data_IF_583231951402
#
_entry.id   IF_583231951402
#
_cell.length_a   1.000
_cell.length_b   1.000
_cell.length_c   1.000
_cell.angle_alpha   90.00
_cell.angle_beta   90.00
_cell.angle_gamma   90.00
#
_symmetry.space_group_name_H-M   'P 1'
#
loop_
_entity.id
_entity.type
_entity.pdbx_description
1 polymer ?
#
# COMPACT_ATOMS: atom_id res chain seq x y z
N UNK A 1 -4.40 -7.72 19.17
CA UNK A 1 -4.97 -7.49 17.88
C UNK A 1 -6.56 -7.11 18.20
N UNK A 2 -7.06 -5.43 17.43
CA UNK A 2 -8.13 -5.36 17.47
C UNK A 2 -9.05 -6.58 16.78
N UNK A 3 -10.53 -6.17 17.35
CA UNK A 3 -11.20 -7.68 16.91
C UNK A 3 -12.64 -6.29 16.83
N UNK A 4 -13.36 -7.07 16.18
CA UNK A 4 -14.51 -6.49 15.81
C UNK A 4 -15.64 -6.10 16.85
N UNK A 5 -15.54 -6.58 18.13
CA UNK A 5 -16.19 -6.29 18.84
C UNK A 5 -16.13 -5.33 20.33
N UNK A 6 -14.55 -4.78 19.43
CA UNK A 6 -13.59 -3.63 20.64
C UNK A 6 -14.67 -2.44 20.36
N UNK A 7 -14.47 -1.64 20.93
CA UNK A 7 -14.89 -0.38 20.93
C UNK A 7 -13.93 0.74 19.80
N UNK A 8 -14.40 1.17 18.85
CA UNK A 8 -13.60 2.63 17.39
C UNK A 8 -13.32 3.29 18.67
N UNK A 9 -13.87 3.77 19.31
CA UNK A 9 -13.49 4.72 20.31
C UNK A 9 -12.28 5.20 21.25
N UNK A 10 -12.07 3.75 21.70
CA UNK A 10 -10.87 3.34 23.03
C UNK A 10 -9.66 3.22 21.60
N UNK A 11 -9.79 2.48 19.95
CA UNK A 11 -9.03 2.25 19.14
C UNK A 11 -8.28 3.92 18.87
N UNK A 12 -9.22 4.74 18.86
CA UNK A 12 -9.07 6.18 18.17
C UNK A 12 -8.24 7.12 19.04
N UNK A 13 -8.82 6.52 20.73
CA UNK A 13 -7.95 7.55 22.16
C UNK A 13 -6.44 6.37 22.46
N UNK A 14 -6.55 5.26 22.03
CA UNK A 14 -4.93 4.44 22.48
C UNK A 14 -4.22 4.89 20.66
N UNK A 15 -4.49 4.66 19.85
CA UNK A 15 -3.77 4.42 18.62
C UNK A 15 -3.73 5.89 17.77
N UNK A 16 -2.62 6.55 17.65
CA UNK A 16 -2.46 7.71 16.75
C UNK A 16 -2.67 7.37 15.06
N UNK A 17 -1.80 6.45 14.79
CA UNK A 17 -2.44 5.95 13.58
C UNK A 17 -3.67 5.57 13.01
N UNK A 18 -4.15 5.22 14.10
CA UNK A 18 -5.66 4.08 13.72
C UNK A 18 -7.00 5.55 13.40
N UNK A 19 -6.74 7.24 13.34
CA UNK A 19 -7.52 8.35 12.59
C UNK A 19 -7.53 8.41 11.41
N UNK A 20 -6.03 8.31 10.75
CA UNK A 20 -5.90 7.95 9.41
C UNK A 20 -6.35 7.39 8.76
N UNK A 21 -6.22 5.82 9.21
CA UNK A 21 -7.11 4.50 9.27
C UNK A 21 -8.34 4.53 8.87
N UNK A 22 -9.18 5.18 10.04
CA UNK A 22 -10.46 5.35 10.07
C UNK A 22 -11.37 6.28 9.50
N UNK A 23 -10.26 7.41 8.73
CA UNK A 23 -10.80 8.79 7.94
C UNK A 23 -10.58 7.95 6.93
N UNK A 24 -9.66 7.21 6.49
CA UNK A 24 -9.00 6.50 4.71
C UNK A 24 -10.83 5.52 4.26
N UNK A 25 -11.01 4.72 5.92
CA UNK A 25 -12.30 4.50 5.57
C UNK A 25 -13.52 4.87 5.35
N UNK A 26 -13.98 5.70 5.32
CA UNK A 26 -15.00 6.50 5.76
C UNK A 26 -15.97 7.16 6.42
N UNK A 27 -15.30 6.71 8.01
CA UNK A 27 -15.29 6.91 9.23
C UNK A 27 -15.01 7.96 9.55
N UNK A 28 -15.79 8.83 10.25
CA UNK A 28 -15.56 10.12 10.90
C UNK A 28 -15.69 9.95 12.39
N UNK A 29 -15.45 11.07 12.96
CA UNK A 29 -15.71 11.53 14.46
C UNK A 29 -16.92 11.29 14.99
N UNK A 30 -17.36 10.73 16.19
CA UNK A 30 -18.22 11.42 16.80
C UNK A 30 -19.12 9.74 16.84
N UNK A 31 -18.42 8.95 17.10
CA UNK A 31 -18.57 7.21 16.59
C UNK A 31 -19.56 6.69 17.83
N UNK A 32 -19.37 7.58 19.08
CA UNK A 32 -19.87 7.60 20.02
C UNK A 32 -19.36 5.77 20.69
N UNK A 33 -20.56 4.86 21.25
CA UNK A 33 -19.78 3.46 22.20
C UNK A 33 -20.13 2.48 21.19
N UNK A 34 -20.05 2.66 19.62
CA UNK A 34 -20.40 1.51 18.97
C UNK A 34 -18.90 1.31 18.69
N UNK A 35 -18.98 -0.53 18.67
CA UNK A 35 -18.14 -1.37 18.36
C UNK A 35 -17.21 -1.40 16.84
N UNK A 36 -16.07 -1.47 16.52
CA UNK A 36 -16.11 -1.53 15.31
C UNK A 36 -16.35 -2.23 13.98
N UNK A 37 -16.97 -3.26 14.29
CA UNK A 37 -18.36 -3.73 13.65
C UNK A 37 -19.44 -3.21 13.36
N UNK A 38 -20.14 -2.09 14.61
CA UNK A 38 -20.96 -2.01 13.99
C UNK A 38 -20.78 -0.22 13.49
N UNK A 39 -19.70 0.01 13.68
CA UNK A 39 -19.14 1.69 12.62
C UNK A 39 -19.02 1.19 11.48
N UNK A 40 -18.52 -0.56 11.30
CA UNK A 40 -17.90 -0.59 9.89
C UNK A 40 -19.82 -0.93 8.91
N UNK A 41 -20.16 -1.53 9.50
CA UNK A 41 -21.87 -1.97 8.99
C UNK A 41 -22.46 -0.37 8.30
N UNK A 42 -22.32 0.22 9.38
CA UNK A 42 -22.87 1.65 9.30
C UNK A 42 -22.74 2.54 8.33
N UNK A 43 -21.27 2.17 7.92
CA UNK A 43 -20.88 2.61 6.42
C UNK A 43 -20.50 2.35 5.44
N UNK A 44 -20.88 0.65 5.54
CA UNK A 44 -20.66 -0.30 4.30
C UNK A 44 -19.39 -0.72 4.19
N UNK A 45 -18.22 -0.80 5.07
CA UNK A 45 -17.54 -1.11 5.01
C UNK A 45 -16.91 -2.24 5.82
N UNK A 46 -16.33 -3.47 4.84
CA UNK A 46 -16.02 -4.42 5.27
C UNK A 46 -15.06 -4.76 6.36
N UNK A 47 -15.63 -5.28 7.74
CA UNK A 47 -14.95 -5.61 9.15
C UNK A 47 -13.86 -5.95 9.07
N UNK A 48 -13.80 -7.15 8.07
CA UNK A 48 -12.74 -8.10 7.98
C UNK A 48 -11.16 -7.29 7.35
N UNK A 49 -11.65 -6.77 6.42
CA UNK A 49 -10.55 -5.46 5.65
C UNK A 49 -9.86 -4.90 6.93
N UNK A 50 -11.07 -4.40 6.64
CA UNK A 50 -10.56 -3.06 7.87
C UNK A 50 -9.88 -3.25 9.04
N UNK A 51 -10.27 -4.20 9.48
CA UNK A 51 -9.18 -5.14 10.79
C UNK A 51 -8.03 -5.50 10.23
N UNK A 52 -8.15 -6.15 9.09
CA UNK A 52 -6.94 -6.15 8.44
C UNK A 52 -5.95 -5.22 8.46
N UNK A 53 -6.10 -4.07 8.07
CA UNK A 53 -5.66 -2.86 7.51
C UNK A 53 -4.91 -2.44 9.01
N UNK A 54 -5.83 -2.40 10.22
CA UNK A 54 -5.90 -1.66 11.21
C UNK A 54 -4.52 -2.05 11.93
N UNK A 55 -4.60 -3.62 11.86
CA UNK A 55 -4.05 -4.52 12.74
C UNK A 55 -2.83 -4.25 12.40
N UNK A 56 -2.56 -4.57 10.72
CA UNK A 56 -1.14 -4.25 10.03
C UNK A 56 -0.61 -2.92 10.45
N UNK A 57 -1.22 -2.10 10.37
CA UNK A 57 -0.95 -0.78 10.54
C UNK A 57 -0.07 -0.61 12.23
N UNK A 58 -1.00 -0.73 13.32
CA UNK A 58 -0.52 -0.81 14.59
C UNK A 58 0.40 -2.09 14.83
N UNK A 59 0.17 -3.57 14.78
CA UNK A 59 1.52 -4.27 15.00
C UNK A 59 2.20 -5.15 14.42
N UNK A 60 2.08 -4.03 13.02
CA UNK A 60 3.04 -4.59 11.70
C UNK A 60 2.55 -6.09 11.46
N UNK A 61 1.89 -6.85 11.54
CA UNK A 61 1.66 -8.25 11.55
C UNK A 61 1.10 -8.60 10.23
N UNK A 62 0.82 -9.43 9.42
CA UNK A 62 0.47 -9.13 7.81
C UNK A 62 0.13 -10.51 8.32
N UNK A 63 -1.50 -11.06 9.81
CA UNK A 63 -2.56 -11.95 9.85
C UNK A 63 -3.44 -11.66 8.95
N UNK A 64 -3.33 -12.19 7.79
CA UNK A 64 -4.45 -11.68 6.61
C UNK A 64 -5.47 -12.49 7.25
N UNK A 65 -6.91 -12.29 7.33
CA UNK A 65 -7.79 -12.49 7.15
C UNK A 65 -8.48 -13.30 5.95
N UNK A 66 -9.21 -14.56 6.21
CA UNK A 66 -9.53 -15.73 5.51
C UNK A 66 -10.09 -14.93 4.11
N UNK A 67 -10.62 -13.13 4.52
CA UNK A 67 -11.02 -12.83 2.92
C UNK A 67 -11.08 -11.19 3.55
N UNK A 68 -10.59 -11.01 2.21
CA UNK A 68 -10.27 -9.23 2.12
C UNK A 68 -11.09 -8.62 0.94
N UNK A 69 -11.58 -8.00 1.25
CA UNK A 69 -12.83 -7.24 0.43
C UNK A 69 -12.05 -6.13 -0.58
N UNK A 70 -11.51 -6.73 -1.62
CA UNK A 70 -10.58 -5.88 -2.35
C UNK A 70 -11.15 -4.53 -3.21
N UNK A 71 -12.72 -4.49 -3.34
CA UNK A 71 -13.07 -2.93 -3.47
C UNK A 71 -13.26 -1.71 -2.18
N UNK A 72 -13.45 -2.83 -1.23
CA UNK A 72 -13.34 -1.48 0.10
C UNK A 72 -11.89 -0.82 0.63
N UNK A 73 -11.00 -2.27 0.15
CA UNK A 73 -9.41 -1.74 0.11
C UNK A 73 -8.74 -0.97 -0.95
N UNK A 74 -9.43 -0.92 -2.08
CA UNK A 74 -8.91 0.00 -3.07
C UNK A 74 -9.67 1.08 -2.63
N UNK A 75 -10.77 1.31 -2.37
CA UNK A 75 -11.41 2.57 -1.73
C UNK A 75 -10.45 3.24 -0.55
N UNK A 76 -10.36 2.69 0.26
CA UNK A 76 -9.48 2.77 1.37
C UNK A 76 -8.19 3.24 0.50
N UNK A 77 -6.95 3.10 -0.07
CA UNK A 77 -6.24 2.93 -0.79
C UNK A 77 -6.37 4.65 -1.65
N UNK A 78 -7.82 4.39 -2.61
CA UNK A 78 -7.75 5.71 -3.06
C UNK A 78 -8.13 7.00 -2.57
N UNK A 79 -8.98 6.86 -0.92
CA UNK A 79 -8.69 8.23 -0.10
C UNK A 79 -7.51 8.35 0.63
N UNK A 80 -6.85 7.34 0.51
CA UNK A 80 -5.31 7.96 0.94
C UNK A 80 -4.51 8.62 0.00
N UNK A 81 -4.83 8.41 -1.10
CA UNK A 81 -4.16 9.00 -2.28
C UNK A 81 -4.81 10.59 -2.47
N UNK A 82 -6.24 10.60 -2.00
CA UNK A 82 -7.07 12.08 -2.35
C UNK A 82 -5.85 12.90 -0.54
N UNK A 83 -6.44 12.18 0.19
CA UNK A 83 -5.39 12.92 1.39
C UNK A 83 -4.04 13.42 1.27
N UNK A 84 -3.40 12.12 0.49
CA UNK A 84 -1.76 12.91 0.13
C UNK A 84 -2.08 14.17 -0.79
N UNK A 85 -2.51 14.16 -1.91
CA UNK A 85 -2.28 14.77 -3.50
C UNK A 85 -2.92 16.34 -2.92
N UNK A 86 -4.36 16.52 -2.10
CA UNK A 86 -5.02 17.20 -2.31
C UNK A 86 -5.18 17.89 -0.68
N UNK A 87 -4.44 17.39 0.43
CA UNK A 87 -4.04 17.80 1.18
C UNK A 87 -3.00 17.82 1.98
N UNK A 88 -2.22 16.84 2.77
CA UNK A 88 -0.94 16.38 3.03
C UNK A 88 0.30 17.42 2.31
N UNK A 89 0.40 17.20 1.40
CA UNK A 89 1.56 17.79 0.79
C UNK A 89 1.09 19.18 0.63
N UNK A 90 0.60 19.25 -0.24
CA UNK A 90 0.05 21.34 -0.48
C UNK A 90 0.27 21.64 1.35
N UNK A 91 -0.36 21.14 1.91
CA UNK A 91 0.08 21.85 3.38
C UNK A 91 1.10 21.62 3.85
N UNK A 92 1.95 20.70 3.52
CA UNK A 92 3.87 20.53 4.21
C UNK A 92 4.36 21.35 3.30
N UNK A 93 4.10 21.66 1.85
CA UNK A 93 4.96 22.83 0.70
C UNK A 93 4.34 24.03 1.90
N UNK A 94 3.10 24.62 1.87
CA UNK A 94 2.82 25.87 2.64
C UNK A 94 3.92 25.87 4.10
N UNK A 95 3.92 24.82 4.81
CA UNK A 95 4.73 25.31 6.06
C UNK A 95 6.17 25.23 5.61
N UNK A 96 6.62 24.52 4.76
CA UNK A 96 7.74 24.46 4.19
C UNK A 96 8.52 25.87 3.86
N UNK A 97 7.79 26.58 3.01
CA UNK A 97 7.69 27.81 2.78
C UNK A 97 7.66 28.86 3.71
N UNK A 98 6.73 28.61 4.76
CA UNK A 98 6.65 29.83 6.42
C UNK A 98 8.29 29.48 6.58
N UNK A 99 8.75 28.30 7.20
CA UNK A 99 9.81 28.29 7.67
C UNK A 99 11.43 28.37 7.41
N UNK A 100 11.18 28.53 5.85
CA UNK A 100 12.44 28.56 5.28
C UNK A 100 12.85 29.76 4.56
N UNK A 101 11.46 30.49 4.47
CA UNK A 101 11.54 31.86 3.36
C UNK A 101 12.13 33.35 4.04
N UNK A 102 12.01 32.95 5.42
CA UNK A 102 12.54 34.14 6.17
C UNK A 102 14.22 33.86 7.32
N UNK A 103 14.68 32.87 6.03
CA UNK A 103 16.31 32.96 6.26
C UNK A 103 16.22 33.89 5.33
N UNK A 104 18.04 34.24 5.55
CA UNK A 104 18.64 35.02 4.84
C UNK A 104 18.45 35.00 3.41
N UNK A 105 18.14 35.93 2.88
CA UNK A 105 17.67 36.42 1.64
C UNK A 105 18.55 36.24 0.38
N UNK A 106 20.01 36.17 1.12
CA UNK A 106 20.92 35.80 -0.18
C UNK A 106 21.13 34.17 0.04
N UNK A 107 21.06 33.50 0.40
CA UNK A 107 20.87 32.17 0.76
C UNK A 107 20.29 31.19 -0.29
N UNK A 108 20.64 30.49 -1.45
CA UNK A 108 19.99 29.88 -2.16
C UNK A 108 19.38 28.55 -1.65
N UNK A 109 19.98 27.89 -0.58
CA UNK A 109 19.65 26.57 0.44
C UNK A 109 17.84 26.74 0.40
N UNK A 110 16.96 27.61 0.51
CA UNK A 110 15.47 27.05 1.00
C UNK A 110 14.75 27.12 -0.73
N UNK A 111 15.34 27.84 -1.74
CA UNK A 111 14.64 27.58 -3.14
C UNK A 111 15.23 25.99 -3.57
N UNK A 112 16.73 25.63 -3.39
CA UNK A 112 16.98 24.20 -3.39
C UNK A 112 15.88 23.40 -2.90
N UNK A 113 16.03 23.46 -1.35
CA UNK A 113 14.64 22.30 -0.60
C UNK A 113 13.65 22.38 -1.51
N UNK A 114 13.24 23.69 -1.46
CA UNK A 114 11.17 23.66 -2.30
C UNK A 114 11.56 23.13 -3.19
N UNK A 115 12.50 23.04 -4.15
CA UNK A 115 12.43 22.28 -5.53
C UNK A 115 12.69 21.29 -5.64
N UNK A 116 13.58 20.55 -4.79
CA UNK A 116 13.49 19.04 -4.13
C UNK A 116 11.85 18.41 -4.15
N UNK A 117 11.79 19.39 -3.25
CA UNK A 117 10.39 18.66 -2.67
C UNK A 117 9.20 18.55 -3.83
N UNK A 118 8.94 20.06 -4.63
CA UNK A 118 8.08 20.12 -5.92
C UNK A 118 8.72 18.27 -6.79
N UNK A 119 9.57 18.49 -7.24
CA UNK A 119 10.59 17.04 -7.79
C UNK A 119 10.01 15.73 -7.09
N UNK A 120 9.69 15.93 -5.55
CA UNK A 120 9.53 14.50 -4.92
C UNK A 120 7.76 14.84 -4.96
N UNK A 121 7.07 15.83 -4.84
CA UNK A 121 5.50 15.85 -5.42
C UNK A 121 5.17 14.95 -6.82
N UNK A 122 5.68 15.24 -7.43
CA UNK A 122 5.32 15.41 -8.95
C UNK A 122 5.52 13.67 -9.35
N UNK A 123 6.73 12.92 -8.32
CA UNK A 123 7.24 11.45 -8.32
C UNK A 123 5.62 11.04 -8.13
N UNK A 124 5.50 11.25 -6.62
CA UNK A 124 4.24 10.98 -5.67
C UNK A 124 2.76 10.99 -6.27
N UNK A 125 2.97 12.03 -7.55
CA UNK A 125 1.53 12.08 -8.36
C UNK A 125 1.40 10.98 -9.53
N UNK A 126 3.24 11.01 -10.19
CA UNK A 126 2.84 9.83 -11.36
C UNK A 126 2.81 8.57 -10.48
N UNK A 127 3.33 8.22 -9.45
CA UNK A 127 3.19 6.77 -8.87
C UNK A 127 1.57 6.70 -8.82
N UNK A 128 1.16 7.06 -7.88
CA UNK A 128 -0.24 7.30 -7.26
C UNK A 128 -1.45 7.38 -9.09
N UNK A 129 -0.59 8.03 -10.18
CA UNK A 129 -1.70 8.15 -11.13
C UNK A 129 -1.96 6.49 -11.12
N UNK A 130 -0.48 6.01 -12.05
CA UNK A 130 0.04 4.53 -12.07
C UNK A 130 -1.05 3.38 -11.30
N UNK A 131 -1.03 3.55 -9.70
CA UNK A 131 -1.78 3.00 -9.14
C UNK A 131 -3.50 2.77 -9.11
N UNK A 132 -3.87 4.14 -9.75
CA UNK A 132 -5.36 4.47 -9.71
C UNK A 132 -5.68 3.51 -11.19
N UNK A 133 -4.34 3.52 -12.02
CA UNK A 133 -5.13 2.73 -13.31
C UNK A 133 -4.88 1.38 -13.09
N UNK A 134 -4.75 0.53 -12.17
CA UNK A 134 -4.48 -0.76 -11.97
C UNK A 134 -3.50 -0.95 -11.53
N UNK A 135 -2.27 -0.39 -11.97
CA UNK A 135 -0.91 -0.74 -12.76
C UNK A 135 -0.40 -1.20 -11.19
N UNK A 136 -0.38 -1.95 -10.33
CA UNK A 136 0.21 -2.40 -9.42
C UNK A 136 1.52 -3.11 -8.70
N UNK A 137 2.25 -4.00 -10.24
CA UNK A 137 2.88 -4.96 -10.36
C UNK A 137 4.32 -4.54 -10.17
N UNK A 138 4.59 -3.33 -10.71
CA UNK A 138 5.91 -2.24 -11.47
C UNK A 138 6.30 -1.64 -10.27
N UNK A 139 5.91 -1.33 -8.85
CA UNK A 139 6.39 -0.05 -8.34
C UNK A 139 7.43 -0.32 -7.12
N UNK A 140 7.75 -1.31 -6.75
CA UNK A 140 8.40 -1.72 -5.15
C UNK A 140 9.48 -0.75 -5.08
N UNK A 141 10.31 -0.95 -6.53
CA UNK A 141 11.81 0.21 -6.77
C UNK A 141 11.57 1.74 -6.56
N UNK A 142 10.31 2.15 -7.38
CA UNK A 142 9.94 3.13 -7.22
C UNK A 142 9.29 4.18 -5.92
N UNK A 143 8.58 2.69 -4.65
CA UNK A 143 8.43 3.54 -3.79
C UNK A 143 9.34 3.73 -2.63
N UNK A 144 10.59 3.02 -2.72
CA UNK A 144 11.75 3.23 -2.39
C UNK A 144 12.33 4.14 -2.46
N UNK A 145 12.58 4.55 -4.13
CA UNK A 145 13.45 5.72 -4.21
C UNK A 145 11.84 7.42 -4.14
N UNK A 146 10.86 7.03 -3.86
CA UNK A 146 9.91 8.20 -3.46
C UNK A 146 10.52 8.48 -1.83
N UNK A 147 10.55 7.34 -1.05
CA UNK A 147 10.76 7.72 0.38
C UNK A 147 12.45 8.32 0.19
N UNK A 148 13.11 7.34 0.16
CA UNK A 148 14.48 8.18 -0.12
C UNK A 148 14.14 9.52 -0.83
N UNK A 149 13.80 9.80 -1.30
CA UNK A 149 13.68 11.87 -1.66
C UNK A 149 13.41 12.79 -0.17
N UNK A 150 12.00 11.86 0.40
CA UNK A 150 11.93 12.50 1.26
C UNK A 150 12.82 12.55 2.79
N UNK A 151 14.08 11.38 2.57
CA UNK A 151 14.86 11.16 3.45
C UNK A 151 16.02 12.59 3.08
N UNK A 152 16.29 12.42 1.83
CA UNK A 152 17.30 13.67 1.50
C UNK A 152 16.60 15.08 1.82
N UNK A 153 15.51 15.28 1.58
CA UNK A 153 14.79 16.29 1.81
C UNK A 153 15.34 16.94 3.29
N UNK A 154 14.52 15.67 4.21
CA UNK A 154 15.10 15.94 5.49
C UNK A 154 16.75 16.42 6.38
N UNK A 155 17.84 15.36 5.18
CA UNK A 155 18.65 15.66 5.11
C UNK A 155 19.62 17.29 4.99
N UNK A 156 19.20 17.94 3.84
CA UNK A 156 19.36 19.06 2.96
C UNK A 156 18.84 20.10 4.49
N UNK A 157 17.98 19.89 4.95
CA UNK A 157 17.39 21.22 5.95
C UNK A 157 18.49 20.90 7.11
N UNK A 158 18.79 19.63 7.79
CA UNK A 158 19.42 19.13 8.80
C UNK A 158 21.09 19.70 8.66
N UNK A 159 21.95 19.38 7.40
CA UNK A 159 22.79 19.67 6.73
C UNK A 159 23.16 21.08 6.35
N UNK A 160 22.59 21.72 6.10
CA UNK A 160 22.53 22.97 5.10
C UNK A 160 22.09 24.46 5.36
N UNK A 161 20.90 24.26 6.31
CA UNK A 161 19.44 24.99 6.51
C UNK A 161 20.77 26.00 7.64
N UNK A 162 20.83 27.22 7.62
CA UNK A 162 21.57 28.23 8.41
C UNK A 162 20.91 28.09 9.70
N UNK A 163 21.95 27.62 10.68
CA UNK A 163 21.97 27.79 12.09
C UNK A 163 21.36 28.69 12.90
N UNK A 164 20.07 28.90 13.38
CA UNK A 164 19.37 29.96 13.96
C UNK A 164 19.09 29.42 15.03
N UNK A 165 19.65 30.47 16.52
CA UNK A 165 19.76 30.31 17.54
C UNK A 165 18.20 30.60 18.05
N UNK A 166 17.89 29.23 18.78
CA UNK A 166 16.50 29.69 19.65
C UNK A 166 16.67 30.80 20.84
N UNK A 167 16.32 32.71 20.39
CA UNK A 167 16.83 33.40 20.88
C UNK A 167 16.42 34.78 20.60
N UNK A 168 16.91 34.76 19.39
CA UNK A 168 16.88 35.94 17.95
C UNK A 168 15.40 35.49 17.20
N UNK A 169 15.31 34.68 16.99
CA UNK A 169 13.79 34.53 15.37
C UNK A 169 13.13 33.29 16.77
N UNK A 170 13.08 32.98 17.24
CA UNK A 170 12.40 31.49 18.52
C UNK A 170 11.10 31.22 17.32
N UNK A 171 10.11 31.30 16.84
CA UNK A 171 9.35 31.30 16.03
C UNK A 171 9.35 31.04 14.77
N UNK A 172 10.27 31.01 13.87
CA UNK A 172 10.83 30.46 13.07
C UNK A 172 11.63 29.16 13.14
N UNK A 173 12.34 29.26 14.37
CA UNK A 173 13.07 27.58 14.96
C UNK A 173 11.88 26.83 15.00
N UNK A 174 10.85 27.03 16.06
CA UNK A 174 9.55 26.01 16.54
C UNK A 174 9.17 25.48 14.78
N UNK A 175 8.57 26.72 14.16
CA UNK A 175 8.27 26.20 12.69
C UNK A 175 9.04 25.29 11.80
N UNK A 176 10.39 25.43 12.32
CA UNK A 176 11.10 24.56 11.12
C UNK A 176 11.18 22.96 12.02
N UNK A 177 10.83 22.73 12.93
CA UNK A 177 10.81 21.95 13.37
C UNK A 177 9.66 21.02 13.47
N UNK A 178 8.61 21.73 13.88
CA UNK A 178 7.26 21.31 13.37
C UNK A 178 7.21 20.55 11.90
N UNK A 179 7.64 21.30 10.82
CA UNK A 179 8.07 20.70 9.82
C UNK A 179 9.18 19.80 9.57
N UNK A 180 9.85 19.83 10.26
CA UNK A 180 10.43 18.58 10.41
C UNK A 180 10.02 17.04 10.72
N UNK A 181 9.13 17.54 11.96
CA UNK A 181 8.32 16.41 12.29
C UNK A 181 6.67 15.78 11.38
N UNK A 182 6.31 17.16 10.37
CA UNK A 182 5.34 16.92 9.00
C UNK A 182 6.13 15.53 8.39
N UNK A 183 7.44 16.22 7.83
CA UNK A 183 8.12 15.47 7.17
C UNK A 183 8.20 13.76 7.43
N UNK A 184 8.61 13.79 8.52
CA UNK A 184 8.92 11.75 9.09
C UNK A 184 7.38 11.65 9.77
N UNK A 185 6.36 12.09 9.49
CA UNK A 185 5.21 11.42 9.82
C UNK A 185 4.73 11.28 8.67
N UNK A 186 5.00 12.29 7.36
CA UNK A 186 4.62 12.35 6.02
C UNK A 186 4.87 10.93 5.00
N UNK A 187 6.14 10.47 5.42
CA UNK A 187 7.56 9.51 5.19
C UNK A 187 6.88 8.34 5.38
N UNK A 188 6.41 8.37 6.84
CA UNK A 188 5.85 6.83 7.88
C UNK A 188 4.64 6.30 6.73
N UNK A 189 3.86 7.42 7.18
CA UNK A 189 2.56 7.31 6.43
C UNK A 189 2.48 6.91 5.31
N UNK A 190 3.42 7.36 4.21
CA UNK A 190 3.40 6.82 2.95
C UNK A 190 3.95 5.43 2.67
N UNK A 191 5.15 5.46 3.36
CA UNK A 191 6.02 3.87 3.80
C UNK A 191 4.84 2.67 4.09
N UNK A 192 3.76 3.09 4.80
CA UNK A 192 2.63 2.60 5.76
C UNK A 192 1.58 2.31 4.51
N UNK A 193 1.48 3.10 3.38
CA UNK A 193 1.00 2.95 2.28
C UNK A 193 1.03 1.80 1.20
N UNK A 194 2.45 1.98 1.20
CA UNK A 194 2.69 1.26 0.03
C UNK A 194 3.13 -0.48 0.72
N UNK A 195 3.11 -0.45 1.84
CA UNK A 195 3.65 -1.64 2.97
C UNK A 195 1.78 -2.53 2.76
N UNK A 196 0.78 -1.64 3.13
CA UNK A 196 -0.36 -2.38 2.43
C UNK A 196 -0.63 -2.61 1.65
N UNK A 197 -0.27 -2.00 0.65
CA UNK A 197 -0.52 -2.15 -1.01
C UNK A 197 0.58 -4.26 -1.25
N UNK A 198 1.42 -3.49 -0.94
CA UNK A 198 2.23 -5.35 -1.03
C UNK A 198 2.06 -6.49 -0.06
N UNK A 199 1.64 -5.87 1.03
CA UNK A 199 1.37 -6.78 2.25
C UNK A 199 -0.48 -7.25 2.42
N UNK A 200 -0.80 -6.49 1.64
CA UNK A 200 -2.49 -6.67 1.90
C UNK A 200 -2.98 -6.94 0.66
N UNK A 201 -2.85 -5.76 -0.64
CA UNK A 201 -3.53 -5.58 -1.89
C UNK A 201 -3.57 -6.81 -2.80
N UNK A 202 -1.82 -6.92 -2.86
CA UNK A 202 -0.97 -7.30 -4.08
C UNK A 202 -1.37 -9.25 -3.51
N UNK A 203 -1.48 -9.50 -2.47
CA UNK A 203 -1.66 -10.98 -1.93
C UNK A 203 -3.13 -11.33 -2.37
N UNK A 204 -4.13 -10.39 -2.03
CA UNK A 204 -5.79 -10.77 -2.20
C UNK A 204 -5.90 -10.70 -3.05
N UNK A 205 -5.29 -9.87 -4.89
CA UNK A 205 -5.66 -9.49 -6.11
C UNK A 205 -5.03 -11.24 -6.66
N UNK A 206 -3.74 -11.66 -6.06
CA UNK A 206 -3.29 -12.80 -6.71
C UNK A 206 -4.11 -14.06 -6.57
N UNK A 207 -4.85 -14.01 -4.99
CA UNK A 207 -5.64 -15.17 -4.77
C UNK A 207 -7.13 -15.14 -5.13
N UNK A 208 -7.50 -14.22 -5.62
CA UNK A 208 -9.19 -13.80 -6.75
C UNK A 208 -8.52 -14.07 -7.78
N UNK A 209 -7.22 -13.76 -8.70
CA UNK A 209 -6.61 -14.43 -9.75
C UNK A 209 -7.04 -15.88 -10.08
N UNK A 210 -6.05 -16.93 -8.92
CA UNK A 210 -5.98 -18.13 -8.48
C UNK A 210 -7.52 -18.69 -8.73
N UNK A 211 -8.30 -18.36 -8.05
CA UNK A 211 -9.86 -18.59 -7.52
C UNK A 211 -10.45 -18.79 -8.81
N UNK A 212 -10.74 -17.57 -9.77
CA UNK A 212 -11.39 -17.74 -10.57
C UNK A 212 -10.47 -18.08 -11.64
N UNK A 213 -9.57 -18.75 -12.15
CA UNK A 213 -9.02 -19.84 -12.93
C UNK A 213 -9.40 -20.94 -12.71
N UNK A 214 -10.54 -21.08 -11.37
CA UNK A 214 -10.46 -22.25 -10.80
C UNK A 214 -12.40 -22.79 -11.20
N UNK A 215 -12.79 -21.49 -11.65
CA UNK A 215 -13.98 -21.27 -11.85
C UNK A 215 -14.40 -20.85 -13.38
N UNK A 216 -13.46 -21.62 -14.37
CA UNK A 216 -14.20 -22.07 -15.17
C UNK A 216 -14.94 -23.41 -15.30
N UNK A 217 -15.92 -23.05 -15.11
CA UNK A 217 -17.59 -24.36 -15.48
C UNK A 217 -16.66 -25.19 -16.80
N UNK A 218 -15.72 -26.01 -16.36
CA UNK A 218 -15.65 -27.13 -17.68
C UNK A 218 -17.37 -27.50 -17.41
N UNK A 219 -17.43 -27.73 -19.23
CA UNK A 219 -18.40 -28.45 -19.24
C UNK A 219 -18.04 -30.14 -18.57
N UNK A 220 -18.78 -30.68 -18.59
CA UNK A 220 -18.46 -32.44 -17.45
C UNK A 220 -17.10 -32.51 -18.87
N UNK A 221 -15.86 -32.51 -18.45
CA UNK A 221 -14.89 -33.43 -19.21
C UNK A 221 -14.68 -34.39 -18.23
N UNK A 222 -15.45 -35.22 -19.11
CA UNK A 222 -14.72 -36.64 -18.13
C UNK A 222 -12.95 -37.01 -17.79
N UNK A 223 -13.46 -37.52 -16.16
CA UNK A 223 -11.82 -37.27 -15.86
C UNK A 223 -11.16 -38.10 -16.70
N UNK A 224 -9.94 -37.61 -16.69
CA UNK A 224 -8.84 -38.13 -17.80
C UNK A 224 -8.31 -39.97 -17.35
N UNK A 225 -8.58 -40.89 -18.36
CA UNK A 225 -8.74 -42.06 -17.94
C UNK A 225 -7.40 -41.87 -17.29
N UNK A 226 -6.77 -43.63 -16.43
CA UNK A 226 -5.74 -43.63 -16.00
C UNK A 226 -4.79 -43.06 -17.14
N UNK A 227 -4.78 -44.12 -18.33
CA UNK A 227 -3.72 -44.04 -19.10
C UNK A 227 -3.43 -42.82 -19.77
N UNK A 228 -4.50 -42.04 -19.77
CA UNK A 228 -4.82 -40.52 -20.53
C UNK A 228 -3.52 -39.81 -19.39
N UNK A 229 -3.65 -40.36 -17.64
CA UNK A 229 -3.20 -39.58 -17.25
C UNK A 229 -1.67 -39.78 -17.46
N UNK A 230 -1.26 -41.21 -17.38
CA UNK A 230 -0.19 -41.41 -17.57
C UNK A 230 0.61 -40.79 -18.71
N UNK A 231 0.20 -40.93 -19.85
CA UNK A 231 0.87 -40.37 -20.94
C UNK A 231 0.83 -38.83 -20.92
N UNK A 232 0.10 -38.37 -20.54
CA UNK A 232 0.19 -36.55 -20.20
C UNK A 232 1.32 -36.33 -19.28
N UNK A 233 1.56 -36.95 -18.21
CA UNK A 233 2.52 -36.88 -17.11
C UNK A 233 4.10 -37.18 -17.84
N UNK A 234 4.08 -38.13 -18.76
CA UNK A 234 5.56 -38.27 -19.57
C UNK A 234 5.74 -36.66 -20.79
N UNK A 235 4.79 -36.07 -21.49
CA UNK A 235 4.50 -34.99 -22.00
C UNK A 235 4.92 -33.76 -21.22
N UNK A 236 4.81 -33.86 -20.25
CA UNK A 236 4.97 -33.22 -18.88
C UNK A 236 6.56 -33.15 -18.89
N UNK A 237 6.86 -34.34 -18.42
CA UNK A 237 8.29 -34.13 -18.96
C UNK A 237 9.10 -34.24 -19.53
N UNK A 238 8.49 -34.08 -20.77
CA UNK A 238 9.99 -33.75 -22.22
C UNK A 238 10.16 -34.45 -22.86
N UNK A 239 9.11 -35.91 -23.33
CA UNK A 239 9.28 -37.28 -23.44
C UNK A 239 8.89 -36.88 -24.94
N UNK A 240 9.67 -37.26 -26.15
CA UNK A 240 8.58 -37.45 -27.76
C UNK A 240 7.91 -38.60 -27.65
N UNK A 241 6.71 -38.50 -28.22
CA UNK A 241 6.33 -39.80 -28.54
C UNK A 241 6.34 -41.28 -28.62
N UNK A 242 7.38 -41.21 -29.25
CA UNK A 242 8.62 -42.62 -29.14
C UNK A 242 8.73 -43.29 -27.77
N UNK A 243 9.32 -42.22 -27.36
CA UNK A 243 9.75 -42.71 -25.37
C UNK A 243 9.18 -42.68 -25.05
N UNK A 244 7.76 -41.81 -24.64
CA UNK A 244 6.68 -42.26 -23.95
C UNK A 244 5.99 -43.81 -24.28
N UNK A 245 5.58 -43.65 -25.65
CA UNK A 245 5.32 -45.44 -26.48
C UNK A 245 5.83 -46.36 -25.90
N UNK A 246 7.51 -46.40 -25.66
CA UNK A 246 8.45 -47.44 -25.18
C UNK A 246 8.55 -47.39 -23.36
N UNK A 247 8.37 -46.96 -22.93
CA UNK A 247 8.47 -46.36 -21.65
C UNK A 247 6.53 -46.64 -20.87
N UNK A 248 5.88 -46.52 -21.51
CA UNK A 248 4.34 -47.09 -21.37
C UNK A 248 3.93 -48.06 -22.09
N UNK A 249 5.22 -49.00 -22.84
CA UNK A 249 4.59 -50.46 -23.57
C UNK A 249 3.39 -50.08 -24.68
N UNK A 250 3.06 -49.27 -24.98
CA UNK A 250 2.11 -48.99 -26.13
C UNK A 250 2.87 -48.89 -27.34
N UNK A 251 1.54 -48.84 -28.19
CA UNK A 251 2.00 -48.13 -29.25
C UNK A 251 2.15 -46.20 -29.63
N UNK A 252 2.94 -46.06 -30.94
CA UNK A 252 2.76 -44.48 -30.78
C UNK A 252 1.88 -43.75 -31.17
N UNK A 253 1.16 -44.82 -31.71
CA UNK A 253 -0.46 -44.08 -32.55
C UNK A 253 -1.43 -44.25 -31.07
N UNK A 254 -1.11 -44.90 -30.10
CA UNK A 254 -1.94 -44.75 -28.64
C UNK A 254 -1.48 -43.60 -28.32
N UNK A 255 -0.19 -43.19 -28.07
CA UNK A 255 0.31 -42.11 -27.63
C UNK A 255 -0.58 -40.68 -27.98
N UNK A 256 -0.85 -41.26 -29.57
CA UNK A 256 -1.24 -39.66 -30.47
C UNK A 256 -2.62 -39.60 -29.82
N UNK A 257 -3.27 -40.42 -29.93
CA UNK A 257 -4.62 -41.01 -29.69
C UNK A 257 -4.99 -40.31 -28.23
N UNK A 258 -4.02 -40.20 -27.41
CA UNK A 258 -4.64 -40.08 -26.10
C UNK A 258 -4.13 -38.37 -25.67
#
# INVERSE_FOLDING_TARGET
MYKGSDKICDLMSHEEDAIHVISRFGLGMGVGEQTIAEACHSHSVHTGTFLAVINYKVYKLSAMPAEIDIPTLQQYLRNAHTYFLDFRLPHLRRSLIEALLPADPSSKIPMLILRCYDEFVEEIRIHIEHENAGMYEEHTQDDQRITDKLTEIKNLIIKYYPSQTIGQNGTVTYQLINVMSDLWHTEQDFSDHCAIEDNILRPALTNTSSSHLYQVETPETEALSERERDVLIQVVNGLSNKEIADKLCISVHTVITH
#
